data_IF_208777882986
#
_entry.id   IF_208777882986
#
_cell.length_a   1.000
_cell.length_b   1.000
_cell.length_c   1.000
_cell.angle_alpha   90.00
_cell.angle_beta   90.00
_cell.angle_gamma   90.00
#
_symmetry.space_group_name_H-M   'P 1'
#
loop_
_entity.id
_entity.type
_entity.pdbx_description
1 polymer ?
#
# COMPACT_ATOMS: atom_id res chain seq x y z
N UNK A 1 47.34 -37.40 19.22
CA UNK A 1 48.29 -37.45 18.55
C UNK A 1 47.09 -37.12 17.17
N UNK A 2 47.28 -36.23 16.58
CA UNK A 2 46.96 -35.87 14.77
C UNK A 2 45.31 -36.03 14.55
N UNK A 3 44.94 -35.00 13.96
CA UNK A 3 45.38 -33.56 13.39
C UNK A 3 44.05 -33.17 12.77
N UNK A 4 43.61 -31.48 13.76
CA UNK A 4 43.10 -30.55 12.74
C UNK A 4 43.47 -31.15 11.05
N UNK A 5 42.38 -30.82 9.94
CA UNK A 5 42.51 -30.39 8.88
C UNK A 5 41.47 -29.48 8.59
N UNK A 6 42.58 -28.01 8.61
CA UNK A 6 41.67 -26.69 7.99
C UNK A 6 41.96 -26.64 6.32
N UNK A 7 41.08 -26.31 5.76
CA UNK A 7 40.82 -25.92 4.03
C UNK A 7 40.74 -24.99 4.26
N UNK A 8 42.15 -24.13 3.80
CA UNK A 8 42.41 -22.78 3.68
C UNK A 8 42.18 -23.27 1.83
N UNK A 9 40.73 -22.20 1.26
CA UNK A 9 40.87 -21.87 -0.15
C UNK A 9 41.51 -20.97 -0.14
N UNK A 10 42.42 -20.85 -1.01
CA UNK A 10 42.87 -19.24 -1.55
C UNK A 10 42.12 -18.46 -2.81
N UNK A 11 41.54 -17.48 -2.46
CA UNK A 11 41.46 -16.74 -3.40
C UNK A 11 41.99 -15.35 -3.78
N UNK A 12 42.89 -15.40 -4.90
CA UNK A 12 43.78 -14.35 -5.11
C UNK A 12 42.97 -13.04 -5.57
N UNK A 13 43.68 -12.04 -5.52
CA UNK A 13 43.04 -10.95 -5.51
C UNK A 13 43.05 -10.15 -7.29
N UNK A 14 42.02 -9.91 -7.44
CA UNK A 14 42.01 -8.73 -8.97
C UNK A 14 41.95 -7.46 -8.52
N UNK A 15 43.18 -6.78 -8.29
CA UNK A 15 42.94 -5.16 -8.56
C UNK A 15 42.54 -4.93 -9.52
N UNK A 16 41.87 -3.67 -9.79
CA UNK A 16 41.71 -3.16 -10.82
C UNK A 16 42.11 -1.75 -10.58
N UNK A 17 42.91 -1.63 -11.33
CA UNK A 17 43.92 0.01 -11.33
C UNK A 17 42.60 1.08 -11.51
N UNK A 18 42.58 2.38 -10.25
CA UNK A 18 41.84 3.69 -10.37
C UNK A 18 42.71 4.19 -10.98
N UNK A 19 42.53 4.75 -12.47
CA UNK A 19 43.03 5.62 -13.52
C UNK A 19 42.02 6.91 -13.31
N UNK A 20 43.37 7.70 -12.15
CA UNK A 20 42.67 9.19 -12.41
C UNK A 20 43.51 9.98 -13.33
N UNK A 21 42.97 10.49 -14.00
CA UNK A 21 43.43 11.09 -14.81
C UNK A 21 43.01 13.09 -14.79
N UNK A 22 43.70 14.08 -14.19
CA UNK A 22 43.25 15.47 -14.22
C UNK A 22 44.31 15.82 -15.28
N UNK A 23 43.12 17.25 -16.03
CA UNK A 23 43.12 17.67 -17.66
C UNK A 23 42.62 19.06 -16.73
N UNK A 24 43.57 20.04 -16.11
CA UNK A 24 43.39 21.25 -15.77
C UNK A 24 43.15 22.07 -17.37
N UNK A 25 42.03 22.75 -17.72
CA UNK A 25 42.51 23.57 -18.92
C UNK A 25 41.55 24.71 -18.75
N UNK A 26 41.94 26.03 -18.26
CA UNK A 26 41.27 27.08 -18.29
C UNK A 26 41.01 28.00 -19.51
N UNK A 27 40.14 28.83 -19.69
CA UNK A 27 40.09 29.22 -20.96
C UNK A 27 38.78 30.18 -20.76
N UNK A 28 38.38 31.18 -20.28
CA UNK A 28 37.71 32.02 -19.67
C UNK A 28 37.52 33.33 -21.13
N UNK A 29 36.22 33.33 -21.56
CA UNK A 29 35.89 34.51 -22.71
C UNK A 29 34.28 35.12 -22.63
N UNK A 30 34.28 36.38 -22.48
CA UNK A 30 33.45 37.51 -22.03
C UNK A 30 32.08 37.44 -23.13
N UNK A 31 31.13 37.66 -22.83
CA UNK A 31 30.13 38.52 -23.03
C UNK A 31 29.64 38.36 -24.39
N UNK A 32 28.34 38.08 -24.33
CA UNK A 32 27.06 38.47 -25.23
C UNK A 32 25.99 38.48 -24.44
N UNK A 33 25.30 39.41 -24.08
CA UNK A 33 23.88 39.54 -23.83
C UNK A 33 23.03 39.27 -25.21
N UNK A 34 21.75 38.47 -25.22
CA UNK A 34 21.08 37.80 -26.19
C UNK A 34 19.29 38.63 -25.18
N UNK A 35 18.85 39.32 -25.38
CA UNK A 35 17.51 40.05 -25.03
C UNK A 35 16.31 39.12 -25.64
N UNK A 36 16.00 37.85 -24.42
CA UNK A 36 15.11 37.63 -24.48
C UNK A 36 13.40 37.92 -24.95
N UNK A 37 13.30 37.49 -26.37
CA UNK A 37 11.62 38.11 -26.50
C UNK A 37 10.49 37.69 -25.38
N UNK A 38 9.57 38.60 -24.63
CA UNK A 38 8.45 38.52 -24.06
C UNK A 38 7.80 37.52 -24.81
N UNK A 39 7.07 36.15 -24.33
CA UNK A 39 6.18 35.83 -24.96
C UNK A 39 4.34 36.32 -24.53
N UNK A 40 4.31 36.36 -26.20
CA UNK A 40 2.79 37.12 -26.11
C UNK A 40 1.31 36.43 -25.11
N UNK A 41 0.99 37.62 -24.87
CA UNK A 41 -0.22 37.04 -23.53
C UNK A 41 -1.21 36.38 -24.91
N UNK A 42 -1.80 35.14 -24.93
CA UNK A 42 -2.93 34.86 -25.76
C UNK A 42 -3.93 34.86 -24.66
N UNK A 43 -5.23 35.68 -24.89
CA UNK A 43 -6.20 35.58 -24.03
C UNK A 43 -7.06 34.45 -24.18
N UNK A 44 -6.89 33.71 -23.51
CA UNK A 44 -8.38 32.57 -23.46
C UNK A 44 -9.76 33.05 -23.48
N UNK A 45 -10.79 32.44 -24.21
CA UNK A 45 -12.37 32.99 -23.73
C UNK A 45 -12.75 33.05 -22.59
N UNK A 46 -13.30 33.95 -22.14
CA UNK A 46 -14.08 33.28 -20.40
C UNK A 46 -15.02 32.11 -20.75
N UNK A 47 -15.57 31.31 -20.42
CA UNK A 47 -16.00 30.39 -20.24
C UNK A 47 -17.10 30.50 -18.95
N UNK A 48 -18.56 30.31 -19.07
CA UNK A 48 -19.77 30.60 -18.58
C UNK A 48 -19.56 29.24 -17.46
N UNK A 49 -19.97 29.81 -16.09
CA UNK A 49 -20.73 29.67 -14.93
C UNK A 49 -21.83 28.30 -15.34
N UNK A 50 -21.89 27.27 -14.97
CA UNK A 50 -23.23 26.70 -14.29
C UNK A 50 -23.57 24.55 -14.27
N UNK A 51 -24.40 24.19 -13.51
CA UNK A 51 -24.67 24.45 -12.23
C UNK A 51 -24.04 23.38 -11.64
N UNK A 52 -24.38 23.52 -9.98
CA UNK A 52 -24.20 22.12 -9.27
C UNK A 52 -25.00 20.91 -9.24
N UNK A 53 -24.19 19.77 -9.65
CA UNK A 53 -24.62 18.88 -9.83
C UNK A 53 -24.57 17.61 -8.36
N UNK A 54 -25.97 17.60 -8.05
CA UNK A 54 -26.36 16.92 -7.11
C UNK A 54 -25.57 15.40 -7.02
N UNK A 55 -25.34 15.29 -5.48
CA UNK A 55 -24.36 13.58 -5.03
C UNK A 55 -25.40 12.79 -5.69
N UNK A 56 -25.28 11.58 -6.21
CA UNK A 56 -25.84 10.38 -6.52
C UNK A 56 -25.20 9.58 -6.30
N UNK A 57 -25.59 8.07 -5.13
CA UNK A 57 -25.37 7.01 -5.15
C UNK A 57 -25.48 6.27 -6.26
N UNK A 58 -23.93 5.96 -7.16
CA UNK A 58 -24.35 5.15 -8.29
C UNK A 58 -24.31 3.73 -8.22
N UNK A 59 -25.65 2.80 -7.84
CA UNK A 59 -25.64 1.37 -7.93
C UNK A 59 -24.93 1.35 -9.70
N UNK A 60 -24.04 -0.01 -9.98
CA UNK A 60 -23.38 -0.16 -11.22
C UNK A 60 -24.26 -1.43 -11.46
N UNK A 61 -24.96 -1.57 -13.05
CA UNK A 61 -25.76 -2.84 -13.24
C UNK A 61 -24.86 -4.33 -13.78
N UNK A 62 -25.11 -5.15 -13.19
CA UNK A 62 -24.60 -6.77 -12.69
C UNK A 62 -23.97 -7.49 -14.26
N UNK A 63 -23.24 -8.21 -14.45
CA UNK A 63 -22.99 -9.41 -15.37
C UNK A 63 -22.93 -10.40 -14.32
N UNK A 64 -23.76 -10.93 -14.67
CA UNK A 64 -24.72 -12.28 -13.97
C UNK A 64 -23.56 -13.18 -13.04
N UNK A 65 -23.09 -12.76 -11.79
CA UNK A 65 -22.91 -13.56 -10.33
C UNK A 65 -22.57 -12.87 -9.71
N UNK A 66 -21.65 -11.23 -10.27
CA UNK A 66 -20.97 -10.62 -8.97
C UNK A 66 -21.54 -10.03 -8.50
N UNK A 67 -21.19 -9.55 -7.14
CA UNK A 67 -22.00 -8.88 -6.17
C UNK A 67 -21.62 -7.37 -6.47
N UNK A 68 -23.37 -6.68 -6.20
CA UNK A 68 -23.36 -5.27 -5.79
C UNK A 68 -22.80 -4.86 -4.93
N UNK A 69 -22.05 -3.74 -5.04
CA UNK A 69 -21.22 -2.61 -4.10
C UNK A 69 -21.72 -2.05 -4.42
N UNK A 70 -22.14 -0.93 -2.81
CA UNK A 70 -22.49 0.78 -2.50
C UNK A 70 -21.14 0.85 -1.44
N UNK A 71 -20.72 1.80 -1.69
CA UNK A 71 -19.82 2.57 -0.85
C UNK A 71 -19.82 4.33 -1.12
N UNK A 72 -19.87 4.78 0.33
CA UNK A 72 -19.61 6.51 0.03
C UNK A 72 -18.53 6.33 0.61
N UNK A 73 -17.51 7.15 -0.92
CA UNK A 73 -16.07 7.67 -0.78
C UNK A 73 -16.31 8.93 -0.01
N UNK A 74 -16.97 9.76 0.03
CA UNK A 74 -17.23 11.06 1.08
C UNK A 74 -16.44 11.80 0.11
N UNK A 75 -15.26 12.45 1.09
CA UNK A 75 -13.94 13.39 0.61
C UNK A 75 -12.61 12.67 -0.13
N UNK A 76 -12.41 11.41 0.67
CA UNK A 76 -11.45 10.46 0.08
C UNK A 76 -11.61 10.35 -1.30
N UNK A 77 -12.64 10.35 -2.21
CA UNK A 77 -12.04 10.12 -3.89
C UNK A 77 -13.39 10.49 -4.16
N UNK A 78 -13.12 10.71 -5.22
CA UNK A 78 -14.33 11.67 -6.41
C UNK A 78 -15.82 11.09 -6.79
N UNK A 79 -15.50 9.44 -6.08
CA UNK A 79 -16.57 8.14 -6.28
C UNK A 79 -15.52 6.72 -6.42
N UNK A 80 -15.70 5.55 -6.62
CA UNK A 80 -15.25 4.64 -7.28
C UNK A 80 -16.14 3.91 -8.63
N UNK A 81 -14.53 3.19 -9.09
CA UNK A 81 -15.40 2.41 -10.39
C UNK A 81 -14.86 1.05 -9.85
N UNK A 82 -16.34 -0.10 -10.75
CA UNK A 82 -15.57 -1.59 -10.25
C UNK A 82 -15.40 -2.17 -11.25
N UNK A 83 -14.21 -3.04 -11.46
CA UNK A 83 -13.90 -3.90 -12.75
C UNK A 83 -13.79 -5.52 -11.95
N UNK A 84 -14.35 -6.16 -12.91
CA UNK A 84 -14.33 -7.73 -12.51
C UNK A 84 -13.04 -8.21 -13.09
N UNK A 85 -12.41 -8.61 -12.40
CA UNK A 85 -10.83 -9.41 -12.34
C UNK A 85 -10.82 -11.25 -12.83
N UNK A 86 -10.59 -11.01 -13.32
CA UNK A 86 -10.61 -12.78 -14.07
C UNK A 86 -9.86 -13.46 -13.42
N UNK A 87 -10.51 -14.87 -13.40
CA UNK A 87 -9.53 -15.62 -11.96
C UNK A 87 -8.15 -16.00 -13.06
N UNK A 88 -7.19 -16.47 -12.04
CA UNK A 88 -5.75 -16.23 -12.60
C UNK A 88 -5.66 -17.77 -12.17
N UNK A 89 -5.20 -18.50 -13.35
CA UNK A 89 -4.93 -20.02 -12.89
C UNK A 89 -3.78 -20.13 -12.62
N UNK A 90 -3.00 -21.54 -11.58
CA UNK A 90 -1.66 -22.17 -11.96
C UNK A 90 -1.44 -21.80 -13.19
N UNK A 91 0.24 -21.42 -13.28
CA UNK A 91 0.90 -21.38 -14.31
C UNK A 91 2.03 -22.26 -14.51
N UNK A 92 2.58 -23.55 -14.59
CA UNK A 92 4.05 -24.37 -14.59
C UNK A 92 4.88 -23.24 -14.21
N UNK A 93 5.48 -23.12 -12.90
CA UNK A 93 6.34 -22.07 -12.49
C UNK A 93 5.67 -20.77 -12.20
N UNK A 94 4.77 -20.27 -12.04
CA UNK A 94 4.23 -19.03 -11.75
C UNK A 94 4.13 -19.18 -10.10
N UNK A 95 3.94 -17.60 -9.75
CA UNK A 95 3.87 -17.31 -8.42
C UNK A 95 2.66 -17.84 -7.90
N UNK A 96 2.89 -18.51 -6.63
CA UNK A 96 1.32 -19.09 -5.78
C UNK A 96 1.03 -17.79 -5.44
N UNK A 97 1.34 -16.55 -5.14
CA UNK A 97 1.12 -15.76 -4.92
C UNK A 97 -0.22 -14.99 -5.92
N UNK A 98 0.28 -15.43 -7.11
CA UNK A 98 -0.59 -14.80 -8.32
C UNK A 98 -1.70 -15.44 -8.21
N UNK A 99 -2.15 -16.57 -7.75
CA UNK A 99 -3.27 -17.34 -8.26
C UNK A 99 -4.24 -17.07 -7.28
N UNK A 100 -5.62 -16.65 -7.87
CA UNK A 100 -6.87 -15.55 -7.49
C UNK A 100 -7.97 -16.29 -8.18
N UNK A 101 -9.01 -16.18 -7.28
CA UNK A 101 -9.95 -16.59 -8.04
C UNK A 101 -10.60 -15.34 -9.26
N UNK A 102 -12.02 -15.23 -9.66
CA UNK A 102 -12.32 -13.79 -10.12
C UNK A 102 -12.97 -13.24 -8.91
N UNK A 103 -12.39 -11.79 -8.99
CA UNK A 103 -13.09 -11.11 -7.95
C UNK A 103 -13.35 -9.66 -8.38
N UNK A 104 -13.92 -9.13 -7.45
CA UNK A 104 -14.22 -7.41 -7.71
C UNK A 104 -13.42 -6.92 -7.55
N UNK A 105 -13.02 -6.26 -8.07
CA UNK A 105 -11.98 -5.08 -7.39
C UNK A 105 -12.47 -3.50 -8.21
N UNK A 106 -11.97 -2.60 -7.37
CA UNK A 106 -12.51 -1.13 -6.66
C UNK A 106 -12.10 -0.40 -6.66
N UNK A 107 -11.57 0.97 -8.05
CA UNK A 107 -10.27 1.66 -8.18
C UNK A 107 -11.19 3.18 -7.54
N UNK A 108 -10.53 3.98 -6.37
CA UNK A 108 -10.83 5.45 -6.17
C UNK A 108 -10.30 6.37 -7.25
N UNK A 109 -10.91 7.07 -8.07
CA UNK A 109 -10.16 7.81 -9.05
C UNK A 109 -10.48 9.21 -8.06
N UNK A 110 -8.80 10.19 -8.10
CA UNK A 110 -9.11 11.37 -6.86
C UNK A 110 -8.97 11.32 -6.21
N UNK A 111 -8.46 9.64 -5.48
CA UNK A 111 -7.59 9.59 -4.47
C UNK A 111 -5.98 10.67 -4.13
N UNK A 112 -5.84 10.86 -3.06
CA UNK A 112 -4.92 12.28 -3.16
C UNK A 112 -3.49 11.76 -3.00
N UNK A 113 -3.31 11.01 -2.84
CA UNK A 113 -2.04 10.20 -3.29
C UNK A 113 -2.11 9.23 -3.41
N UNK A 114 -1.19 10.21 -5.09
CA UNK A 114 -0.75 9.75 -6.08
C UNK A 114 0.67 9.09 -6.61
N UNK A 115 1.82 9.61 -5.56
CA UNK A 115 3.30 9.02 -5.60
C UNK A 115 3.63 8.38 -4.45
N UNK A 116 3.38 6.94 -4.88
CA UNK A 116 3.30 6.23 -3.50
C UNK A 116 3.78 4.50 -4.67
N UNK A 117 3.87 3.43 -3.75
CA UNK A 117 4.42 2.05 -4.53
C UNK A 117 3.14 1.38 -5.12
N UNK A 118 2.11 1.31 -3.66
CA UNK A 118 0.81 0.66 -4.54
C UNK A 118 0.20 2.04 -4.77
N UNK A 119 -1.37 1.83 -5.59
CA UNK A 119 -2.51 2.22 -5.81
C UNK A 119 -3.29 2.09 -4.97
N UNK A 120 -4.11 2.62 -5.00
CA UNK A 120 -5.60 3.04 -4.08
C UNK A 120 -6.93 1.82 -4.47
N UNK A 121 -6.83 0.75 -3.55
CA UNK A 121 -7.70 -0.29 -3.95
C UNK A 121 -8.64 -0.83 -3.20
N UNK A 122 -9.60 -1.40 -3.24
CA UNK A 122 -10.58 -2.57 -2.72
C UNK A 122 -10.94 -3.31 -3.12
N UNK A 123 -11.17 -4.45 -2.69
CA UNK A 123 -10.84 -5.96 -3.13
C UNK A 123 -11.96 -7.16 -2.21
N UNK A 124 -12.67 -7.44 -3.70
CA UNK A 124 -13.71 -8.32 -3.03
C UNK A 124 -13.68 -9.62 -3.06
N UNK A 125 -13.12 -10.39 -2.65
CA UNK A 125 -12.45 -12.14 -3.02
C UNK A 125 -13.79 -12.70 -2.22
N UNK A 126 -14.41 -13.71 -3.64
CA UNK A 126 -15.50 -15.05 -2.90
C UNK A 126 -14.48 -15.82 -2.10
N UNK A 127 -15.16 -15.85 -0.92
CA UNK A 127 -14.11 -16.64 0.02
C UNK A 127 -14.37 -18.34 0.14
N UNK A 128 -15.33 -18.93 -0.63
CA UNK A 128 -14.91 -20.07 -0.90
C UNK A 128 -14.24 -20.35 -2.13
N UNK A 129 -13.85 -19.97 -3.15
CA UNK A 129 -13.09 -20.02 -4.42
C UNK A 129 -12.02 -19.31 -3.74
N UNK A 130 -12.21 -18.33 -3.49
CA UNK A 130 -10.76 -17.88 -2.90
C UNK A 130 -9.30 -19.02 -2.00
N UNK A 131 -10.58 -19.76 -1.12
CA UNK A 131 -9.78 -20.82 -0.42
C UNK A 131 -9.29 -22.13 -1.61
N UNK A 132 -10.39 -21.98 -2.36
CA UNK A 132 -10.33 -23.65 -3.41
C UNK A 132 -9.49 -23.29 -4.21
N UNK A 133 -8.64 -22.29 -5.16
CA UNK A 133 -7.91 -21.82 -5.63
C UNK A 133 -6.56 -21.66 -4.89
N UNK A 134 -6.30 -20.73 -3.99
CA UNK A 134 -5.00 -20.53 -3.39
C UNK A 134 -5.21 -21.23 -1.51
N UNK A 135 -4.44 -22.55 -1.43
CA UNK A 135 -4.15 -22.69 -0.11
C UNK A 135 -3.81 -21.63 0.94
N UNK A 136 -2.86 -20.95 0.59
CA UNK A 136 -2.21 -19.53 0.89
C UNK A 136 -3.15 -18.57 1.83
N UNK A 137 -4.07 -18.98 0.95
CA UNK A 137 -5.39 -17.77 1.93
C UNK A 137 -6.14 -18.30 2.88
N UNK A 138 -5.81 -19.63 3.12
CA UNK A 138 -7.12 -20.28 4.39
C UNK A 138 -6.65 -19.76 5.57
N UNK A 139 -4.93 -19.95 6.00
CA UNK A 139 -4.78 -19.14 7.43
C UNK A 139 -5.45 -17.64 7.34
N UNK A 140 -5.11 -16.69 6.22
CA UNK A 140 -5.57 -15.57 6.27
C UNK A 140 -6.99 -15.40 6.67
N UNK A 141 -7.98 -16.34 6.03
CA UNK A 141 -9.24 -16.05 6.25
C UNK A 141 -9.30 -16.61 7.46
N UNK A 142 -9.09 -17.85 8.34
CA UNK A 142 -9.40 -18.32 9.74
C UNK A 142 -8.46 -17.12 10.51
N UNK A 143 -7.50 -16.60 10.66
CA UNK A 143 -7.00 -15.33 11.22
C UNK A 143 -7.94 -14.64 11.50
N UNK A 144 -8.30 -14.39 10.96
CA UNK A 144 -9.23 -12.63 10.61
C UNK A 144 -10.33 -13.30 11.34
N UNK A 145 -11.61 -14.69 11.29
CA UNK A 145 -12.05 -15.02 11.87
C UNK A 145 -12.20 -15.19 13.27
N UNK A 146 -10.90 -15.57 13.58
CA UNK A 146 -10.32 -15.35 15.08
C UNK A 146 -10.06 -13.82 15.78
N UNK A 147 -9.48 -13.22 14.69
CA UNK A 147 -10.02 -11.83 15.08
C UNK A 147 -10.68 -11.26 15.22
N UNK A 148 -12.04 -11.41 14.79
CA UNK A 148 -13.29 -10.79 14.58
C UNK A 148 -14.21 -11.26 15.91
N UNK A 149 -13.65 -12.27 16.26
CA UNK A 149 -14.30 -13.64 17.33
C UNK A 149 -14.08 -12.45 18.67
N UNK A 150 -12.06 -12.53 18.61
CA UNK A 150 -11.98 -12.65 20.12
C UNK A 150 -11.08 -11.20 20.30
N UNK A 151 -11.50 -9.79 19.36
CA UNK A 151 -10.16 -8.80 19.79
C UNK A 151 -8.92 -8.86 19.99
N UNK A 152 -8.65 -9.89 20.27
CA UNK A 152 -6.99 -10.15 20.65
C UNK A 152 -6.66 -10.01 19.28
N UNK A 153 -5.63 -10.02 19.38
CA UNK A 153 -3.80 -9.54 17.78
C UNK A 153 -3.78 -10.83 18.15
N UNK A 154 -3.55 -11.97 17.16
CA UNK A 154 -2.61 -12.45 17.00
C UNK A 154 -2.18 -12.42 15.60
N UNK A 155 -0.63 -12.69 15.72
CA UNK A 155 0.26 -12.89 14.79
C UNK A 155 0.09 -13.86 13.64
N UNK A 156 0.32 -13.89 12.54
CA UNK A 156 0.27 -13.17 11.85
C UNK A 156 -0.75 -11.97 11.49
N UNK A 157 -0.95 -10.94 11.31
CA UNK A 157 -1.79 -10.29 11.03
C UNK A 157 -2.76 -10.61 9.65
N UNK A 158 -4.28 -10.83 8.94
CA UNK A 158 -4.19 -10.76 7.86
C UNK A 158 -4.16 -10.13 6.62
N UNK A 159 -3.69 -10.09 5.58
CA UNK A 159 -3.76 -9.59 4.70
C UNK A 159 -4.11 -9.93 3.61
N UNK A 160 -5.16 -9.58 2.26
CA UNK A 160 -4.85 -9.74 1.14
C UNK A 160 -4.58 -8.12 0.62
N UNK A 161 -4.55 -8.50 -0.80
CA UNK A 161 -4.02 -9.44 -1.63
C UNK A 161 -2.37 -10.16 -1.14
N UNK A 162 -2.29 -11.70 -1.43
CA UNK A 162 -0.81 -12.34 -0.68
C UNK A 162 0.23 -11.07 -1.78
N UNK A 163 1.11 -11.07 -0.58
CA UNK A 163 2.18 -9.99 -1.31
C UNK A 163 3.25 -10.37 -0.46
N UNK A 164 4.42 -10.36 -1.76
CA UNK A 164 5.77 -11.41 -2.02
C UNK A 164 7.01 -10.65 -1.26
N UNK A 165 6.46 -10.46 0.00
CA UNK A 165 7.36 -8.97 0.90
C UNK A 165 6.88 -9.49 2.22
N UNK A 166 7.64 -9.10 3.47
CA UNK A 166 7.51 -9.16 4.68
C UNK A 166 6.96 -7.99 5.30
N UNK A 167 5.49 -8.40 6.34
CA UNK A 167 4.61 -7.26 6.43
C UNK A 167 5.48 -7.14 7.87
N UNK A 168 6.22 -5.55 7.96
CA UNK A 168 7.15 -5.68 9.00
C UNK A 168 6.44 -4.71 9.99
N UNK A 169 5.10 -4.08 10.18
CA UNK A 169 4.74 -3.58 11.35
C UNK A 169 3.11 -3.60 11.65
N UNK A 170 2.47 -3.53 12.33
CA UNK A 170 1.38 -2.99 12.70
C UNK A 170 0.88 -1.50 13.53
N UNK A 171 0.37 -0.67 13.17
CA UNK A 171 -0.11 0.40 14.01
C UNK A 171 -1.66 0.99 13.91
N UNK A 172 -1.83 1.34 14.67
CA UNK A 172 -3.18 2.00 14.74
C UNK A 172 -4.24 1.07 14.49
N UNK A 173 -4.04 -0.33 15.20
CA UNK A 173 -5.14 -1.43 14.79
C UNK A 173 -6.47 -0.65 15.04
N UNK A 174 -7.86 -1.05 14.95
CA UNK A 174 -9.00 -0.74 14.74
C UNK A 174 -9.65 -1.65 14.22
N UNK A 175 -10.76 -2.39 15.01
CA UNK A 175 -12.18 -3.10 14.93
C UNK A 175 -13.13 -1.91 14.68
N UNK A 176 -13.42 -2.18 13.13
CA UNK A 176 -14.62 -1.60 12.75
C UNK A 176 -15.30 -2.13 11.38
N UNK A 177 -16.72 -2.37 11.64
CA UNK A 177 -18.14 -2.80 11.46
C UNK A 177 -18.01 -2.19 9.80
N UNK A 178 -18.90 -2.65 8.77
CA UNK A 178 -19.55 -2.21 8.02
C UNK A 178 -21.06 -2.58 7.57
N UNK A 179 -21.65 -1.91 7.05
CA UNK A 179 -23.55 -2.42 6.88
C UNK A 179 -23.21 -3.98 6.64
N UNK A 180 -22.99 -4.52 6.04
CA UNK A 180 -23.25 -6.10 5.76
C UNK A 180 -22.12 -7.05 6.83
N UNK A 181 -21.15 -6.45 7.19
CA UNK A 181 -20.28 -7.53 8.12
C UNK A 181 -18.96 -6.58 8.93
N UNK A 182 -18.28 -7.23 9.49
CA UNK A 182 -17.38 -7.11 10.43
C UNK A 182 -16.08 -6.60 9.90
N UNK A 183 -14.85 -6.02 10.59
CA UNK A 183 -13.38 -6.43 10.23
C UNK A 183 -12.84 -5.36 11.14
N UNK A 184 -11.24 -5.19 10.61
CA UNK A 184 -10.46 -4.37 11.13
C UNK A 184 -9.57 -3.86 10.26
N UNK A 185 -9.43 -2.38 10.57
CA UNK A 185 -8.12 -1.87 9.64
C UNK A 185 -6.42 -1.73 10.51
N UNK A 186 -5.83 -1.30 10.16
CA UNK A 186 -4.42 -0.87 10.29
C UNK A 186 -3.33 -0.46 9.47
N UNK A 187 -2.36 0.29 10.39
CA UNK A 187 -1.24 0.69 8.86
C UNK A 187 -0.08 -0.25 9.03
N UNK A 188 0.18 -0.76 7.79
CA UNK A 188 1.40 -1.53 7.99
C UNK A 188 2.20 -0.98 6.51
N UNK A 189 3.77 -1.61 6.60
CA UNK A 189 4.55 -1.76 5.51
C UNK A 189 4.95 -2.97 5.07
N UNK A 190 5.51 -3.25 3.89
CA UNK A 190 5.82 -4.49 3.52
C UNK A 190 7.38 -4.14 2.72
N UNK A 191 8.18 -5.08 3.48
CA UNK A 191 9.64 -4.77 3.07
C UNK A 191 10.04 -6.38 2.64
N UNK A 192 10.73 -6.38 1.77
CA UNK A 192 12.04 -7.02 1.06
C UNK A 192 13.29 -6.81 1.92
N UNK A 193 13.85 -6.05 2.30
CA UNK A 193 15.20 -5.32 3.24
C UNK A 193 14.77 -4.61 4.22
N UNK A 194 16.02 -4.01 5.35
CA UNK A 194 15.75 -3.08 6.19
C UNK A 194 15.91 -1.61 5.61
N UNK A 195 14.40 -1.19 5.35
CA UNK A 195 14.37 0.41 4.73
C UNK A 195 13.58 1.23 5.96
N UNK A 196 13.73 2.25 5.78
CA UNK A 196 12.95 2.79 6.97
C UNK A 196 11.32 2.91 6.71
N UNK A 197 10.46 2.78 7.62
CA UNK A 197 9.12 3.31 7.44
C UNK A 197 8.89 4.52 7.09
N UNK A 198 7.76 4.73 6.03
CA UNK A 198 8.07 5.74 4.66
C UNK A 198 6.70 5.99 4.22
N UNK A 199 6.35 7.46 3.69
CA UNK A 199 5.17 7.55 3.30
C UNK A 199 5.47 6.95 2.03
N UNK A 200 6.30 6.19 1.00
CA UNK A 200 6.08 5.63 -0.38
C UNK A 200 5.60 4.36 0.09
N UNK A 201 5.94 3.76 0.97
CA UNK A 201 4.93 2.42 1.35
C UNK A 201 4.18 1.82 2.42
N UNK A 202 4.21 3.49 3.27
CA UNK A 202 2.99 3.02 3.87
C UNK A 202 1.58 2.95 3.68
N UNK A 203 0.91 2.06 4.15
CA UNK A 203 -0.37 1.79 3.54
C UNK A 203 -1.87 1.78 4.71
N UNK A 204 -2.71 2.70 5.08
CA UNK A 204 -3.69 1.89 5.66
C UNK A 204 -4.34 0.65 5.01
N UNK A 205 -4.66 -0.49 5.96
CA UNK A 205 -5.46 -1.49 5.21
C UNK A 205 -6.54 -1.72 6.16
N UNK A 206 -7.32 -2.44 5.24
CA UNK A 206 -9.07 -2.91 5.96
C UNK A 206 -8.85 -3.99 5.75
N UNK A 207 -9.28 -5.26 6.72
CA UNK A 207 -9.54 -6.60 6.07
C UNK A 207 -10.84 -7.04 6.88
N UNK A 208 -11.97 -7.85 6.14
CA UNK A 208 -13.08 -7.69 6.77
C UNK A 208 -13.77 -9.24 6.01
N UNK A 209 -14.98 -9.21 6.92
CA UNK A 209 -15.69 -10.13 6.03
C UNK A 209 -17.11 -10.25 6.03
N UNK A 210 -18.17 -10.28 5.08
CA UNK A 210 -19.17 -10.28 5.11
C UNK A 210 -19.70 -11.15 6.29
N UNK A 211 -21.55 -10.91 7.12
CA UNK A 211 -22.05 -11.55 7.81
C UNK A 211 -22.25 -12.54 7.84
N UNK A 212 -22.52 -13.11 6.49
CA UNK A 212 -22.76 -14.83 5.76
C UNK A 212 -21.56 -15.31 5.55
N UNK A 213 -20.45 -14.87 5.58
CA UNK A 213 -19.16 -15.34 5.12
C UNK A 213 -19.05 -15.62 3.86
N UNK A 214 -19.65 -14.85 2.83
CA UNK A 214 -19.28 -15.56 0.77
C UNK A 214 -18.11 -14.43 0.85
N UNK A 215 -18.29 -12.94 1.24
CA UNK A 215 -17.11 -12.30 0.70
C UNK A 215 -15.93 -11.96 1.76
N UNK A 216 -14.86 -12.00 1.30
CA UNK A 216 -13.57 -11.05 1.82
C UNK A 216 -13.42 -10.06 1.62
N UNK A 217 -12.86 -8.75 1.90
CA UNK A 217 -13.10 -7.47 1.87
C UNK A 217 -11.65 -7.54 1.92
N UNK A 218 -10.40 -6.96 1.10
CA UNK A 218 -9.67 -5.95 1.66
C UNK A 218 -9.45 -4.80 1.38
N UNK A 219 -9.02 -4.25 2.01
CA UNK A 219 -8.30 -2.49 1.02
C UNK A 219 -6.79 -2.30 1.49
N UNK A 220 -6.53 -1.53 0.36
CA UNK A 220 -4.96 -0.88 0.39
C UNK A 220 -4.63 -0.03 -0.26
N UNK A 221 -5.01 0.96 1.00
CA UNK A 221 -4.82 2.50 0.41
C UNK A 221 -4.02 3.15 0.81
N UNK A 222 -2.83 3.90 0.83
CA UNK A 222 -2.02 4.74 0.24
C UNK A 222 -2.13 6.40 1.24
N UNK A 223 -1.10 5.56 2.61
CA UNK A 223 -1.38 6.64 3.55
C UNK A 223 0.19 7.34 4.16
N UNK A 224 -0.15 8.68 4.40
CA UNK A 224 1.34 9.82 4.43
C UNK A 224 1.04 10.17 5.88
N UNK A 225 2.02 10.04 7.02
CA UNK A 225 2.15 10.78 7.92
C UNK A 225 3.60 11.98 8.08
N UNK A 226 3.20 13.01 8.57
CA UNK A 226 4.31 14.25 8.54
C UNK A 226 5.43 13.88 9.18
N UNK A 227 5.13 13.01 10.08
CA UNK A 227 6.65 12.26 11.03
C UNK A 227 7.30 11.61 10.45
N UNK A 228 7.25 10.99 9.01
CA UNK A 228 8.01 9.63 8.40
C UNK A 228 8.72 10.59 6.85
N UNK A 229 9.63 9.86 7.04
CA UNK A 229 10.23 9.91 5.62
C UNK A 229 9.48 9.96 4.10
N UNK A 230 9.66 10.67 3.53
CA UNK A 230 9.41 10.47 2.93
C UNK A 230 9.35 9.47 1.32
N UNK A 231 10.03 8.83 1.45
CA UNK A 231 10.79 7.39 0.79
C UNK A 231 11.43 6.71 1.73
N UNK A 232 12.16 5.08 0.81
CA UNK A 232 12.84 4.75 1.68
C UNK A 232 14.45 4.65 1.62
N UNK A 233 14.86 5.89 1.30
CA UNK A 233 16.28 6.36 0.98
C UNK A 233 16.99 6.36 2.86
N UNK A 234 18.25 5.11 3.06
CA UNK A 234 18.84 5.87 4.05
C UNK A 234 19.78 6.43 3.81
N UNK A 235 19.49 7.93 4.74
CA UNK A 235 20.48 9.00 4.74
C UNK A 235 21.41 9.22 5.74
N UNK A 236 21.50 8.10 6.53
CA UNK A 236 22.60 8.11 7.81
C UNK A 236 22.33 8.63 9.07
N UNK A 237 20.86 9.51 8.61
CA UNK A 237 20.07 10.29 9.89
C UNK A 237 18.85 9.55 10.77
N UNK A 238 18.64 8.50 10.54
CA UNK A 238 18.14 7.48 11.12
C UNK A 238 18.45 7.04 12.57
N UNK A 239 17.27 6.83 13.07
CA UNK A 239 17.55 6.36 14.52
C UNK A 239 18.96 5.52 14.89
N UNK A 240 19.68 5.13 15.57
CA UNK A 240 20.47 3.93 15.42
C UNK A 240 19.86 2.53 15.84
N UNK A 241 19.13 2.53 16.31
CA UNK A 241 18.32 1.56 16.28
C UNK A 241 18.05 0.69 15.10
N UNK A 242 17.66 1.73 13.81
CA UNK A 242 17.76 1.40 12.66
C UNK A 242 18.77 0.51 11.93
N UNK A 243 20.24 0.58 12.79
CA UNK A 243 20.93 0.10 12.16
C UNK A 243 21.74 -1.38 12.91
N UNK A 244 21.20 -0.82 14.05
CA UNK A 244 21.81 -1.97 15.12
C UNK A 244 21.03 -3.20 15.93
N UNK A 245 19.78 -2.52 15.78
CA UNK A 245 18.68 -3.03 15.77
C UNK A 245 17.15 -3.01 15.40
N UNK A 246 16.93 -3.56 14.06
CA UNK A 246 15.51 -3.05 13.38
C UNK A 246 14.38 -3.71 14.11
N UNK A 247 15.01 -4.87 15.15
CA UNK A 247 13.00 -4.96 15.37
C UNK A 247 12.83 -3.91 16.92
N UNK A 248 13.64 -3.28 17.13
CA UNK A 248 13.32 -2.24 18.60
C UNK A 248 13.13 -1.23 17.85
N UNK A 249 13.93 -0.50 16.52
CA UNK A 249 13.22 0.67 15.44
C UNK A 249 11.72 0.37 14.87
N UNK A 250 11.30 -0.75 14.64
CA UNK A 250 9.70 -1.08 14.58
C UNK A 250 8.97 -0.93 15.22
N UNK A 251 9.70 -1.57 16.33
CA UNK A 251 8.50 -1.08 18.19
C UNK A 251 8.50 0.46 18.31
N UNK A 252 9.36 1.51 17.91
CA UNK A 252 9.65 2.54 18.18
C UNK A 252 9.13 3.40 17.12
N UNK A 253 8.95 3.19 16.25
CA UNK A 253 8.37 3.66 14.88
C UNK A 253 6.50 3.35 15.66
N UNK A 254 6.07 2.22 15.74
CA UNK A 254 4.89 2.00 16.03
C UNK A 254 4.33 2.67 17.08
N UNK A 255 5.10 2.74 18.13
CA UNK A 255 4.72 3.45 19.36
C UNK A 255 4.89 5.27 18.95
N UNK A 256 5.57 5.49 18.27
CA UNK A 256 5.31 6.90 17.75
C UNK A 256 4.19 7.14 16.97
N UNK A 257 3.51 6.14 16.09
CA UNK A 257 2.33 6.68 15.29
C UNK A 257 1.16 5.96 15.97
N UNK A 258 0.89 4.99 16.76
CA UNK A 258 -0.04 4.58 17.83
C UNK A 258 -0.44 5.87 18.47
N UNK A 259 -0.18 6.59 18.84
CA UNK A 259 -0.22 8.20 19.50
C UNK A 259 -1.28 9.22 18.34
N UNK A 260 -1.06 9.05 17.76
CA UNK A 260 -0.89 10.16 16.65
C UNK A 260 -2.59 10.33 16.14
N UNK A 261 -3.46 11.59 16.28
CA UNK A 261 -4.76 12.13 15.71
C UNK A 261 -4.66 11.33 14.46
N UNK A 262 -5.93 10.92 14.10
CA UNK A 262 -6.63 10.06 12.82
C UNK A 262 -6.24 11.18 11.83
N UNK A 263 -6.64 12.74 12.10
CA UNK A 263 -6.29 13.98 11.00
C UNK A 263 -5.58 14.48 11.01
N UNK A 264 -3.95 13.90 11.48
CA UNK A 264 -2.89 14.11 10.74
C UNK A 264 -2.20 13.20 10.06
N UNK A 265 -2.78 12.40 10.00
CA UNK A 265 -2.61 11.40 8.59
C UNK A 265 -3.05 12.11 7.29
N UNK A 266 -2.88 11.74 6.06
CA UNK A 266 -3.53 11.98 4.80
C UNK A 266 -3.46 11.02 3.63
N UNK A 267 -4.60 10.35 3.59
CA UNK A 267 -6.02 10.82 4.07
C UNK A 267 -6.38 11.12 5.47
N UNK A 268 -7.61 11.59 5.78
CA UNK A 268 -7.66 11.89 7.29
C UNK A 268 -7.91 10.01 7.70
N UNK A 269 -7.27 9.55 8.71
CA UNK A 269 -7.87 7.64 8.85
C UNK A 269 -9.26 7.97 8.99
N UNK A 270 -9.98 8.95 10.02
CA UNK A 270 -11.70 8.97 10.12
C UNK A 270 -12.68 9.02 8.69
N UNK A 271 -11.99 9.52 8.22
CA UNK A 271 -12.20 9.52 6.61
C UNK A 271 -12.26 8.00 6.00
N UNK A 272 -11.36 7.62 6.36
CA UNK A 272 -10.92 6.30 5.49
C UNK A 272 -12.18 5.45 6.42
N UNK A 273 -12.03 5.27 7.79
CA UNK A 273 -12.58 4.45 8.61
C UNK A 273 -14.41 4.85 7.77
N UNK A 274 -14.93 6.41 8.00
CA UNK A 274 -16.23 6.45 7.35
C UNK A 274 -16.59 5.69 5.81
N UNK A 275 -15.71 5.84 5.02
CA UNK A 275 -15.89 5.46 3.80
C UNK A 275 -15.73 3.54 3.79
N UNK A 276 -14.89 2.84 4.83
CA UNK A 276 -15.03 1.65 5.04
C UNK A 276 -16.26 0.87 5.75
N UNK A 277 -16.81 1.82 6.53
CA UNK A 277 -17.63 1.26 7.44
C UNK A 277 -19.55 1.82 6.66
N UNK A 278 -18.99 2.10 5.15
CA UNK A 278 -20.03 2.50 4.55
C UNK A 278 -20.15 1.33 3.48
N UNK A 279 -19.08 0.60 3.42
CA UNK A 279 -19.29 -0.26 2.71
C UNK A 279 -20.64 -1.55 2.79
N UNK A 280 -21.30 -1.79 1.31
CA UNK A 280 -22.24 -3.03 1.26
C UNK A 280 -22.35 -3.64 0.26
N UNK A 281 -21.92 -5.24 0.50
CA UNK A 281 -21.75 -6.42 -0.42
C UNK A 281 -23.43 -7.31 -0.95
N UNK A 282 -23.91 -7.06 -1.70
CA UNK A 282 -25.02 -7.68 -2.14
C UNK A 282 -24.84 -8.86 -3.10
#
# INVERSE_FOLDING_TARGET
>A
MFAKKHLKLIWQGLTIPLVVLLLLSACSSTGATATQPAPTATSAPAATLEPTATIADTAVPVTNGSPQIFLDTGSVAAGFETETITAVTEAEGGPYWGVMPEYTLLTLPGYPINNHLLTPQIFIYPVTELQAVNEGTVPIVTSLQTLLQSSQEIAPMPFLPLFNAQQVMHAQLQYLDFQDGQGLRYLTQFDQAFIPINNYELIYTYQGLTSDGNYYVAAVLPVNHPSLPADAAVTGNEPLEFTNDFPTYLTNVVASLNPQAANTFTPDLTQLDAMMSSLEVK
#
